data_IF_650366162475
#
_entry.id   IF_650366162475
#
_cell.length_a   1.000
_cell.length_b   1.000
_cell.length_c   1.000
_cell.angle_alpha   90.00
_cell.angle_beta   90.00
_cell.angle_gamma   90.00
#
_symmetry.space_group_name_H-M   'P 1'
#
loop_
_entity.id
_entity.type
_entity.pdbx_description
1 polymer ?
#
# COMPACT_ATOMS: atom_id res chain seq x y z
N UNK A 1 17.97 -34.94 -29.23
CA UNK A 1 16.39 -33.89 -29.75
C UNK A 1 16.04 -33.67 -28.28
N UNK A 2 16.70 -33.02 -27.35
CA UNK A 2 16.15 -32.42 -26.31
C UNK A 2 15.48 -30.96 -26.79
N UNK A 3 13.76 -31.73 -26.41
CA UNK A 3 12.92 -30.83 -26.58
C UNK A 3 12.97 -29.33 -25.00
N UNK A 4 13.96 -28.82 -25.41
CA UNK A 4 13.45 -27.42 -24.63
C UNK A 4 12.16 -26.75 -24.71
N UNK A 5 11.16 -27.20 -23.62
CA UNK A 5 9.93 -27.07 -23.26
C UNK A 5 9.71 -25.84 -22.94
N UNK A 6 9.38 -24.94 -24.42
CA UNK A 6 9.86 -23.52 -24.98
C UNK A 6 8.58 -22.81 -24.32
N UNK A 7 8.85 -21.78 -22.96
CA UNK A 7 7.37 -21.35 -22.94
C UNK A 7 6.15 -20.93 -23.63
N UNK A 8 5.02 -21.00 -22.93
CA UNK A 8 4.01 -20.42 -24.25
C UNK A 8 3.41 -19.40 -23.76
N UNK A 9 3.99 -17.82 -24.95
CA UNK A 9 2.62 -16.92 -24.65
C UNK A 9 1.04 -17.17 -23.67
N UNK A 10 0.80 -18.34 -24.31
CA UNK A 10 -0.78 -18.20 -24.06
C UNK A 10 -0.94 -19.10 -22.17
N UNK A 11 0.09 -19.44 -21.85
CA UNK A 11 0.38 -19.65 -20.19
C UNK A 11 0.88 -18.68 -19.26
N UNK A 12 1.69 -18.02 -19.70
CA UNK A 12 1.65 -16.56 -19.42
C UNK A 12 0.63 -15.39 -19.30
N UNK A 13 -0.10 -15.61 -19.97
CA UNK A 13 -1.50 -14.92 -20.62
C UNK A 13 -2.37 -15.18 -19.60
N UNK A 14 -2.30 -15.88 -18.63
CA UNK A 14 -3.40 -16.37 -17.30
C UNK A 14 -3.00 -16.18 -16.16
N UNK A 15 -1.72 -15.17 -16.25
CA UNK A 15 -1.54 -15.20 -14.42
C UNK A 15 -1.92 -13.76 -14.69
N UNK A 16 -2.50 -13.51 -13.39
CA UNK A 16 -3.01 -12.16 -13.01
C UNK A 16 -2.33 -11.12 -12.62
N UNK A 17 -0.55 -11.23 -13.39
CA UNK A 17 0.19 -10.28 -13.11
C UNK A 17 -0.03 -9.65 -15.43
N UNK A 18 -0.01 -10.53 -16.03
CA UNK A 18 -0.77 -10.36 -17.48
C UNK A 18 -2.21 -9.88 -17.65
N UNK A 19 -2.96 -10.05 -16.32
CA UNK A 19 -3.98 -9.62 -16.89
C UNK A 19 -4.79 -8.56 -18.06
N UNK A 20 -5.09 -9.11 -19.26
CA UNK A 20 -5.73 -7.98 -20.11
C UNK A 20 -4.48 -7.78 -21.32
N UNK A 21 -3.37 -8.24 -20.70
CA UNK A 21 -2.27 -8.24 -21.94
C UNK A 21 -2.51 -8.95 -23.12
N UNK A 22 -2.53 -8.45 -24.14
CA UNK A 22 -2.85 -9.56 -25.75
C UNK A 22 -1.66 -10.58 -25.50
N UNK A 23 -1.79 -11.83 -25.54
CA UNK A 23 -0.97 -12.77 -26.23
C UNK A 23 0.16 -12.55 -27.15
N UNK A 24 -0.39 -11.77 -28.24
CA UNK A 24 0.89 -11.13 -29.05
C UNK A 24 1.81 -10.58 -28.13
N UNK A 25 1.61 -9.75 -27.77
CA UNK A 25 2.51 -8.55 -26.62
C UNK A 25 3.46 -9.61 -25.81
N UNK A 26 2.84 -11.12 -25.24
CA UNK A 26 3.76 -11.75 -24.40
C UNK A 26 4.32 -12.54 -24.98
N UNK A 27 4.73 -12.57 -26.47
CA UNK A 27 5.84 -13.96 -27.06
C UNK A 27 7.36 -13.35 -26.83
N UNK A 28 7.81 -12.07 -26.74
CA UNK A 28 8.93 -11.94 -26.90
C UNK A 28 9.33 -12.25 -25.42
N UNK A 29 8.62 -11.82 -24.18
CA UNK A 29 9.20 -12.22 -22.66
C UNK A 29 8.89 -14.17 -23.00
N UNK A 30 8.31 -14.37 -22.85
CA UNK A 30 7.70 -15.61 -22.85
C UNK A 30 9.47 -16.39 -23.81
N UNK A 31 9.93 -16.18 -24.96
CA UNK A 31 11.03 -16.72 -25.52
C UNK A 31 12.30 -16.67 -24.53
N UNK A 32 12.43 -15.34 -23.57
CA UNK A 32 13.50 -15.40 -22.39
C UNK A 32 13.39 -15.78 -21.06
N UNK A 33 12.18 -17.05 -21.12
CA UNK A 33 11.77 -17.15 -19.55
C UNK A 33 12.25 -18.85 -20.02
N UNK A 34 12.59 -18.95 -18.44
CA UNK A 34 12.62 -20.74 -18.41
C UNK A 34 11.74 -21.34 -17.49
N UNK A 35 11.34 -22.14 -17.65
CA UNK A 35 10.79 -23.01 -16.72
C UNK A 35 11.34 -23.51 -15.55
N UNK A 36 10.56 -23.50 -14.63
CA UNK A 36 11.09 -23.72 -12.96
C UNK A 36 10.00 -24.58 -12.42
N UNK A 37 10.72 -25.44 -11.62
CA UNK A 37 10.06 -26.65 -10.74
C UNK A 37 11.06 -26.33 -9.61
N UNK A 38 10.21 -26.32 -7.89
CA UNK A 38 10.59 -26.16 -6.65
C UNK A 38 9.94 -27.62 -6.19
N UNK A 39 10.61 -28.05 -5.21
CA UNK A 39 10.07 -28.47 -4.24
C UNK A 39 9.60 -28.15 -2.92
N UNK A 40 8.50 -28.27 -2.35
CA UNK A 40 8.17 -28.22 -0.86
C UNK A 40 9.97 -27.76 0.04
N UNK A 41 9.74 -26.31 0.82
CA UNK A 41 10.88 -25.94 1.42
C UNK A 41 12.33 -25.56 0.32
N UNK A 42 11.99 -25.92 -0.70
CA UNK A 42 12.93 -25.00 -1.26
C UNK A 42 13.60 -23.45 -1.13
N UNK A 43 14.11 -23.35 -1.19
CA UNK A 43 14.48 -21.80 -1.05
C UNK A 43 14.83 -20.90 -2.53
N UNK A 44 13.79 -20.51 -3.44
CA UNK A 44 14.02 -19.52 -4.50
C UNK A 44 14.76 -18.63 -5.00
N UNK A 45 15.29 -17.81 -3.11
CA UNK A 45 15.76 -16.65 -3.36
C UNK A 45 16.14 -16.19 -1.95
N UNK A 46 17.41 -15.69 -1.74
CA UNK A 46 17.71 -15.41 -0.07
C UNK A 46 17.51 -13.70 -0.22
N UNK A 47 17.60 -13.41 1.49
CA UNK A 47 17.90 -12.21 1.24
C UNK A 47 18.75 -11.58 1.47
N UNK A 48 19.21 -10.34 1.03
CA UNK A 48 20.67 -9.94 1.00
C UNK A 48 21.39 -10.27 -0.01
N UNK A 49 21.06 -11.04 -1.31
CA UNK A 49 22.00 -11.63 -2.47
C UNK A 49 21.34 -10.64 -3.14
N UNK A 50 22.37 -10.61 -4.53
CA UNK A 50 22.28 -9.59 -5.49
C UNK A 50 20.88 -10.54 -6.11
N UNK A 51 20.34 -9.34 -7.02
CA UNK A 51 19.28 -9.76 -7.87
C UNK A 51 19.40 -9.67 -8.91
N UNK A 52 19.47 -10.71 -9.77
CA UNK A 52 19.70 -11.16 -11.07
C UNK A 52 18.27 -11.92 -12.01
N UNK A 53 17.61 -12.16 -11.21
CA UNK A 53 16.66 -12.54 -11.76
C UNK A 53 15.00 -12.28 -10.82
N UNK A 54 14.01 -12.50 -11.52
CA UNK A 54 12.97 -12.82 -10.90
C UNK A 54 12.14 -13.85 -11.48
N UNK A 55 11.17 -14.24 -10.76
CA UNK A 55 10.15 -15.52 -10.71
C UNK A 55 8.89 -15.35 -11.07
N UNK A 56 8.07 -15.58 -12.28
CA UNK A 56 6.41 -15.55 -12.44
C UNK A 56 6.33 -17.40 -11.89
N UNK A 57 5.44 -16.92 -10.84
CA UNK A 57 4.26 -18.39 -9.98
C UNK A 57 3.35 -18.81 -11.02
N UNK A 58 3.35 -19.98 -11.44
CA UNK A 58 2.61 -20.49 -12.33
C UNK A 58 1.61 -21.62 -11.82
N UNK A 59 2.49 -22.69 -10.64
CA UNK A 59 1.26 -22.78 -9.56
C UNK A 59 1.83 -23.20 -8.24
N UNK A 60 1.29 -24.10 -7.56
CA UNK A 60 2.05 -24.08 -5.91
C UNK A 60 2.16 -22.87 -5.71
N UNK A 61 1.92 -23.21 -4.12
CA UNK A 61 2.57 -21.34 -3.25
C UNK A 61 4.10 -21.15 -2.68
N UNK A 62 4.25 -20.15 -2.30
CA UNK A 62 5.72 -19.82 -1.70
C UNK A 62 5.82 -18.79 -0.37
N UNK A 63 6.17 -18.99 0.49
CA UNK A 63 6.22 -18.25 1.45
C UNK A 63 7.61 -16.80 1.68
N UNK A 64 7.19 -15.63 1.82
CA UNK A 64 8.14 -14.72 1.81
C UNK A 64 8.34 -14.26 2.91
N UNK A 65 9.55 -14.53 3.68
CA UNK A 65 10.03 -13.70 4.93
C UNK A 65 10.74 -13.05 5.14
N UNK A 66 10.60 -11.81 5.25
CA UNK A 66 11.99 -10.52 5.84
C UNK A 66 11.87 -10.86 7.10
N UNK A 67 13.48 -10.43 7.52
CA UNK A 67 14.27 -10.51 8.52
C UNK A 67 14.42 -8.89 8.68
N UNK A 68 13.65 -7.61 9.58
CA UNK A 68 13.49 -6.89 9.90
C UNK A 68 14.82 -6.36 10.39
N UNK A 69 15.14 -5.80 10.51
CA UNK A 69 16.88 -4.59 11.21
C UNK A 69 16.88 -4.75 12.75
N UNK A 70 15.23 -4.61 13.40
CA UNK A 70 15.11 -5.15 14.92
C UNK A 70 14.80 -6.66 14.92
N UNK A 71 15.15 -7.42 14.27
CA UNK A 71 15.17 -9.07 14.19
C UNK A 71 14.07 -9.28 14.16
N UNK A 72 12.79 -8.59 13.85
CA UNK A 72 11.32 -9.18 13.44
C UNK A 72 11.50 -9.71 12.08
N UNK A 73 10.75 -10.89 12.18
CA UNK A 73 10.53 -11.75 10.98
C UNK A 73 9.11 -11.44 10.78
N UNK A 74 9.01 -11.21 9.44
CA UNK A 74 7.31 -10.75 8.62
C UNK A 74 7.34 -11.53 7.66
N UNK A 75 6.44 -12.69 7.71
CA UNK A 75 6.05 -13.72 6.57
C UNK A 75 4.67 -13.57 5.85
N UNK A 76 4.89 -13.79 4.74
CA UNK A 76 3.88 -13.23 3.55
C UNK A 76 3.52 -13.90 2.85
N UNK A 77 2.37 -15.28 2.49
CA UNK A 77 1.89 -16.09 1.21
C UNK A 77 1.85 -15.08 -0.11
N UNK A 78 2.67 -16.26 -0.78
CA UNK A 78 2.63 -15.92 -2.47
C UNK A 78 1.81 -17.03 -3.13
N UNK A 79 0.01 -16.42 -3.95
CA UNK A 79 -0.11 -17.01 -4.18
C UNK A 79 -0.08 -17.28 -6.04
N UNK A 80 -0.39 -18.44 -6.65
CA UNK A 80 0.12 -18.87 -8.06
C UNK A 80 -0.45 -17.15 -8.83
N UNK A 81 0.10 -16.50 -10.20
CA UNK A 81 -0.29 -15.80 -10.87
C UNK A 81 0.85 -14.47 -10.23
N UNK A 82 1.31 -14.70 -9.37
CA UNK A 82 2.14 -13.44 -9.03
C UNK A 82 3.58 -13.31 -9.46
N UNK A 83 4.30 -12.24 -9.61
CA UNK A 83 6.13 -12.26 -9.64
C UNK A 83 6.60 -12.11 -8.32
N UNK A 84 7.89 -12.41 -8.56
CA UNK A 84 8.42 -12.21 -6.95
C UNK A 84 10.09 -12.33 -7.52
N UNK A 85 10.76 -11.22 -6.51
CA UNK A 85 12.13 -10.36 -6.83
C UNK A 85 12.01 -9.49 -7.83
N UNK A 86 11.12 -8.86 -8.39
CA UNK A 86 11.00 -7.90 -8.85
C UNK A 86 11.83 -6.51 -8.26
N UNK A 87 11.12 -5.88 -6.68
CA UNK A 87 12.05 -5.27 -5.73
C UNK A 87 13.07 -5.31 -6.45
N UNK A 88 13.86 -6.05 -6.03
CA UNK A 88 15.49 -6.09 -5.89
C UNK A 88 16.15 -5.75 -7.24
N UNK A 89 15.62 -6.01 -8.43
CA UNK A 89 15.28 -5.40 -9.69
C UNK A 89 15.23 -4.21 -10.30
N UNK A 90 14.18 -3.92 -9.69
CA UNK A 90 13.36 -2.38 -10.22
C UNK A 90 14.98 -1.28 -9.09
N UNK A 91 14.69 -1.13 -8.26
CA UNK A 91 15.82 -0.98 -7.43
C UNK A 91 17.48 -1.06 -8.01
N UNK A 92 17.79 -2.35 -8.43
CA UNK A 92 18.95 -2.30 -8.19
C UNK A 92 19.52 -2.75 -6.79
N UNK A 93 19.23 -3.40 -6.42
CA UNK A 93 19.69 -3.79 -4.98
C UNK A 93 19.34 -5.00 -4.31
N UNK A 94 20.33 -5.52 -3.45
CA UNK A 94 20.08 -6.99 -3.27
C UNK A 94 18.48 -7.09 -2.63
N UNK A 95 18.10 -8.34 -2.52
CA UNK A 95 16.69 -9.05 -2.15
C UNK A 95 16.46 -8.42 -0.81
N UNK A 96 15.45 -8.09 -1.01
CA UNK A 96 14.61 -7.41 0.43
C UNK A 96 14.07 -8.78 1.83
N UNK A 97 14.10 -10.04 0.61
CA UNK A 97 13.34 -10.95 1.42
C UNK A 97 14.06 -12.47 1.11
N UNK A 98 13.57 -13.76 1.35
CA UNK A 98 13.74 -14.80 1.54
C UNK A 98 12.78 -15.35 1.09
N UNK A 99 12.77 -16.41 -0.26
CA UNK A 99 11.52 -16.99 -0.50
C UNK A 99 11.74 -18.33 -0.99
N UNK A 100 10.60 -18.93 0.02
CA UNK A 100 10.49 -20.69 0.32
C UNK A 100 9.19 -21.18 -0.39
N UNK A 101 9.61 -22.33 -1.02
CA UNK A 101 7.97 -23.06 -1.77
C UNK A 101 7.72 -23.85 -0.90
N UNK A 102 6.14 -23.30 -0.24
CA UNK A 102 5.85 -24.47 0.67
C UNK A 102 4.69 -25.73 0.14
N UNK A 103 5.05 -25.56 -0.84
CA UNK A 103 4.09 -26.60 -1.64
C UNK A 103 5.88 -27.19 -3.00
N UNK A 104 4.73 -28.32 -3.75
CA UNK A 104 5.46 -27.93 -4.97
C UNK A 104 5.02 -27.29 -5.91
N UNK A 105 6.04 -26.01 -6.06
CA UNK A 105 5.62 -24.97 -6.81
C UNK A 105 6.35 -24.97 -8.77
N UNK A 106 5.73 -24.95 -9.85
CA UNK A 106 5.96 -24.86 -10.94
C UNK A 106 6.04 -22.86 -11.34
N UNK A 107 6.62 -22.53 -12.53
CA UNK A 107 6.95 -21.03 -13.27
C UNK A 107 7.64 -21.33 -13.82
N UNK A 108 8.25 -19.99 -14.19
CA UNK A 108 8.96 -19.52 -14.81
C UNK A 108 9.93 -18.50 -14.40
N UNK A 109 11.21 -18.75 -14.29
CA UNK A 109 12.49 -17.42 -14.07
C UNK A 109 12.91 -16.50 -15.61
N UNK A 110 12.92 -15.29 -15.38
CA UNK A 110 13.85 -14.43 -16.24
C UNK A 110 14.88 -13.54 -15.34
N UNK A 111 15.96 -13.62 -16.39
CA UNK A 111 16.83 -12.56 -16.37
C UNK A 111 16.78 -10.75 -16.65
N UNK A 112 17.77 -10.50 -16.01
CA UNK A 112 17.41 -8.62 -16.91
C UNK A 112 17.18 -8.34 -17.90
N UNK A 113 17.70 -9.19 -19.03
CA UNK A 113 16.55 -8.96 -20.49
C UNK A 113 15.31 -9.40 -20.02
N UNK A 114 14.84 -10.85 -20.01
CA UNK A 114 13.44 -10.62 -19.58
C UNK A 114 12.66 -9.43 -19.08
N UNK A 115 13.62 -9.16 -17.94
CA UNK A 115 12.51 -8.05 -17.10
C UNK A 115 12.80 -6.37 -17.93
N UNK A 116 13.59 -6.19 -18.90
CA UNK A 116 13.42 -5.20 -19.82
C UNK A 116 12.25 -5.47 -20.22
N UNK A 117 12.39 -6.12 -21.32
CA UNK A 117 10.98 -6.27 -21.84
C UNK A 117 9.85 -6.30 -21.58
N UNK A 118 9.81 -7.50 -20.20
CA UNK A 118 8.74 -6.65 -19.78
C UNK A 118 8.41 -5.34 -19.07
N UNK A 119 9.15 -4.56 -18.97
CA UNK A 119 8.70 -3.05 -18.48
C UNK A 119 8.34 -2.47 -19.81
N UNK A 120 8.40 -3.29 -21.36
CA UNK A 120 8.04 -2.33 -22.24
C UNK A 120 6.47 -2.64 -22.56
N UNK A 121 6.27 -3.56 -21.70
CA UNK A 121 4.44 -4.16 -21.68
C UNK A 121 3.81 -2.70 -21.55
N UNK A 122 2.80 -2.43 -22.08
CA UNK A 122 1.95 -0.79 -21.79
C UNK A 122 1.21 -1.30 -20.47
N UNK A 123 1.53 -0.28 -19.46
CA UNK A 123 1.30 -0.01 -17.76
C UNK A 123 1.87 -1.42 -16.92
N UNK A 124 2.83 -2.44 -17.40
CA UNK A 124 3.29 -2.98 -16.60
C UNK A 124 4.46 -2.46 -15.02
N UNK A 125 4.91 -1.37 -16.04
CA UNK A 125 5.73 -0.65 -14.95
C UNK A 125 5.15 -0.16 -13.62
N UNK A 126 3.90 0.21 -14.02
CA UNK A 126 3.21 0.93 -12.64
C UNK A 126 2.59 -0.11 -11.88
N UNK A 127 1.79 -1.09 -12.32
CA UNK A 127 1.95 -2.23 -12.18
C UNK A 127 2.44 -3.09 -11.03
N UNK A 128 3.65 -3.07 -11.63
CA UNK A 128 5.26 -3.74 -10.66
C UNK A 128 5.05 -2.84 -9.52
N UNK A 129 5.37 -1.52 -9.81
CA UNK A 129 6.10 -0.44 -8.65
C UNK A 129 4.87 -0.19 -8.04
N UNK A 130 3.50 -0.30 -8.11
CA UNK A 130 2.26 -0.70 -7.57
C UNK A 130 2.58 -1.96 -6.55
N UNK A 131 2.69 -2.98 -6.99
CA UNK A 131 3.28 -4.15 -6.09
C UNK A 131 4.30 -4.45 -5.33
N UNK A 132 5.41 -3.66 -5.68
CA UNK A 132 6.68 -3.96 -5.19
C UNK A 132 6.26 -2.74 -3.66
N UNK A 133 5.75 -1.64 -3.82
CA UNK A 133 5.13 -0.60 -2.76
C UNK A 133 4.28 -1.33 -1.56
N UNK A 134 3.49 -2.10 -2.35
CA UNK A 134 2.59 -3.01 -1.11
C UNK A 134 3.31 -4.05 -0.59
N UNK A 135 4.16 -4.88 -1.36
CA UNK A 135 5.15 -5.75 -0.29
C UNK A 135 5.99 -5.44 0.41
N UNK A 136 6.46 -3.94 0.29
CA UNK A 136 7.63 -3.08 1.46
C UNK A 136 6.55 -2.60 2.43
N UNK A 137 5.47 -2.42 2.14
CA UNK A 137 4.53 -1.87 3.17
C UNK A 137 4.05 -2.82 4.08
N UNK A 138 4.47 -4.44 3.83
CA UNK A 138 4.02 -5.20 4.33
C UNK A 138 4.96 -6.03 5.74
N UNK A 139 6.19 -5.33 5.33
CA UNK A 139 7.34 -5.55 5.93
C UNK A 139 7.57 -4.51 6.98
N UNK A 140 6.80 -3.20 7.23
CA UNK A 140 6.92 -2.38 8.03
C UNK A 140 6.33 -2.54 9.83
N UNK A 141 7.44 -2.62 10.72
CA UNK A 141 7.05 -2.78 12.00
C UNK A 141 5.85 -1.75 12.32
N UNK A 142 4.70 -1.82 12.51
CA UNK A 142 3.97 -1.35 13.13
C UNK A 142 4.24 -0.06 14.35
N UNK A 143 3.98 0.88 14.15
CA UNK A 143 4.29 1.77 15.35
C UNK A 143 3.55 2.15 16.38
N UNK A 144 3.55 1.60 17.90
CA UNK A 144 3.12 1.64 18.70
C UNK A 144 2.69 3.35 19.00
N UNK A 145 1.58 3.48 19.58
CA UNK A 145 0.95 5.12 19.78
C UNK A 145 0.08 5.00 21.01
N UNK A 146 0.21 5.77 21.70
CA UNK A 146 -0.63 5.81 22.96
C UNK A 146 -1.66 6.70 22.70
N UNK A 147 -3.10 6.60 22.84
CA UNK A 147 -4.41 7.84 22.30
C UNK A 147 -4.02 8.45 23.99
N UNK A 148 -4.64 9.08 24.10
CA UNK A 148 -5.24 10.20 25.63
C UNK A 148 -5.99 9.42 26.44
N UNK A 149 -6.76 7.96 26.08
CA UNK A 149 -7.20 7.58 27.28
C UNK A 149 -6.63 6.11 27.88
N UNK A 150 -4.94 6.40 26.98
CA UNK A 150 -4.04 5.09 27.82
C UNK A 150 -4.45 4.10 26.81
N UNK A 151 -4.82 3.78 25.73
CA UNK A 151 -4.57 2.95 24.88
C UNK A 151 -4.26 2.75 24.05
N UNK A 152 -3.43 1.76 23.65
CA UNK A 152 -2.45 1.32 22.35
C UNK A 152 -3.16 0.94 21.14
N UNK A 153 -2.65 1.75 20.09
CA UNK A 153 -2.58 1.72 18.49
C UNK A 153 -1.81 1.38 17.72
N UNK A 154 -1.63 0.77 16.59
CA UNK A 154 -0.86 0.60 16.25
C UNK A 154 -0.85 1.32 14.75
N UNK A 155 0.13 2.04 14.16
CA UNK A 155 0.38 3.13 13.08
C UNK A 155 0.74 2.27 12.39
N UNK A 156 0.52 2.22 11.24
CA UNK A 156 1.10 1.76 9.93
C UNK A 156 0.64 2.20 8.34
N UNK A 157 1.27 2.21 7.47
CA UNK A 157 0.72 2.43 6.02
C UNK A 157 -0.53 1.23 5.68
N UNK A 158 -1.39 2.05 4.57
CA UNK A 158 -2.16 0.70 4.35
C UNK A 158 -1.57 -0.08 3.73
N UNK A 159 -2.62 -1.60 3.81
CA UNK A 159 -2.02 -2.80 3.16
C UNK A 159 -3.25 -3.45 2.12
N UNK A 160 -3.41 -4.09 0.81
CA UNK A 160 -4.08 -4.46 0.03
C UNK A 160 -5.15 -5.24 1.03
N UNK A 161 -4.30 -6.27 1.85
CA UNK A 161 -5.78 -7.25 2.96
C UNK A 161 -6.58 -6.48 3.84
N UNK A 162 -6.13 -4.98 4.10
CA UNK A 162 -7.13 -3.79 5.17
C UNK A 162 -8.44 -4.15 4.38
N UNK A 163 -8.67 -4.70 3.26
CA UNK A 163 -10.32 -4.52 2.83
C UNK A 163 -11.07 -5.30 3.39
N UNK A 164 -10.15 -6.52 3.29
CA UNK A 164 -11.09 -8.24 4.13
C UNK A 164 -11.30 -7.38 5.58
N UNK A 165 -9.83 -7.02 6.31
CA UNK A 165 -10.18 -7.04 7.71
C UNK A 165 -11.42 -5.62 8.17
N UNK A 166 -11.65 -4.78 7.08
CA UNK A 166 -12.76 -3.90 7.33
C UNK A 166 -14.45 -4.66 7.28
N UNK A 167 -14.27 -5.19 5.84
CA UNK A 167 -15.50 -5.92 5.31
C UNK A 167 -15.82 -7.48 6.26
N UNK A 168 -15.18 -8.09 6.55
CA UNK A 168 -14.90 -9.03 7.80
C UNK A 168 -14.91 -8.85 9.27
N UNK A 169 -14.17 -7.88 9.66
CA UNK A 169 -14.02 -7.53 10.90
C UNK A 169 -15.14 -7.46 12.04
N UNK A 170 -14.98 -7.51 13.03
CA UNK A 170 -15.60 -6.98 14.37
C UNK A 170 -15.38 -5.50 14.49
N UNK A 171 -14.85 -4.92 13.93
CA UNK A 171 -15.48 -3.31 13.62
C UNK A 171 -16.31 -2.95 13.07
N UNK A 172 -17.30 -2.35 13.23
CA UNK A 172 -18.45 -1.71 12.78
C UNK A 172 -18.29 -0.08 12.21
N UNK A 173 -18.16 0.02 11.16
CA UNK A 173 -18.06 1.65 10.42
C UNK A 173 -20.09 1.61 10.36
N UNK A 174 -20.94 2.76 10.90
CA UNK A 174 -22.03 3.00 10.62
C UNK A 174 -22.28 3.63 9.68
N UNK A 175 -23.64 3.76 9.13
CA UNK A 175 -23.84 3.89 7.86
C UNK A 175 -23.79 5.57 7.87
N UNK A 176 -24.14 6.13 9.10
CA UNK A 176 -24.09 7.69 9.21
C UNK A 176 -22.11 7.92 8.79
N UNK A 177 -21.39 6.77 9.63
CA UNK A 177 -20.05 7.19 9.34
C UNK A 177 -19.50 6.91 8.10
N UNK A 178 -20.51 5.77 7.36
CA UNK A 178 -19.76 5.73 5.85
C UNK A 178 -20.27 6.72 4.87
N UNK A 179 -21.62 7.55 5.47
CA UNK A 179 -22.15 8.45 4.52
C UNK A 179 -21.55 9.88 4.62
N UNK A 180 -21.03 9.94 5.62
CA UNK A 180 -20.23 11.04 6.26
C UNK A 180 -18.49 11.61 5.42
N UNK A 181 -18.63 10.04 5.24
CA UNK A 181 -17.11 9.96 4.52
C UNK A 181 -17.43 9.72 3.18
N UNK A 182 -18.10 9.05 2.58
CA UNK A 182 -18.37 8.79 0.78
C UNK A 182 -19.51 9.81 0.42
N UNK A 183 -20.49 10.79 1.03
CA UNK A 183 -21.68 11.47 0.82
C UNK A 183 -22.49 10.57 0.20
N UNK A 184 -22.75 9.34 0.98
CA UNK A 184 -23.66 8.51 -0.18
C UNK A 184 -23.80 7.41 1.25
N UNK A 185 -25.45 7.28 0.84
CA UNK A 185 -26.07 6.33 1.47
C UNK A 185 -25.99 4.53 1.05
N UNK A 186 -25.40 4.19 -0.07
CA UNK A 186 -24.81 3.10 -0.67
C UNK A 186 -23.55 2.62 0.04
N UNK A 187 -24.02 1.95 0.44
CA UNK A 187 -23.13 0.69 1.06
C UNK A 187 -21.57 0.66 0.15
N UNK A 188 -20.38 0.86 0.29
CA UNK A 188 -18.97 0.87 -0.30
C UNK A 188 -19.25 -0.16 -1.48
N UNK A 189 -18.86 -0.03 -2.70
CA UNK A 189 -18.85 -1.40 -3.48
C UNK A 189 -17.36 -1.80 -3.23
N UNK A 190 -17.16 -3.32 -3.63
CA UNK A 190 -15.48 -3.76 -3.78
C UNK A 190 -14.75 -2.88 -4.56
N UNK A 191 -15.26 -2.75 -5.61
CA UNK A 191 -14.44 -1.46 -6.99
C UNK A 191 -13.72 -0.21 -5.59
N UNK A 192 -14.77 0.34 -5.35
CA UNK A 192 -14.65 1.57 -4.12
C UNK A 192 -13.64 1.25 -3.19
N UNK A 193 -13.82 -0.03 -2.52
CA UNK A 193 -12.69 -0.49 -1.44
C UNK A 193 -11.52 -0.82 -1.99
N UNK A 194 -11.39 -1.53 -2.60
CA UNK A 194 -9.92 -1.77 -3.88
C UNK A 194 -9.41 -0.36 -3.69
N UNK A 195 -9.88 0.89 -4.37
CA UNK A 195 -9.54 1.98 -4.52
C UNK A 195 -8.98 2.75 -3.13
N UNK A 196 -9.42 2.45 -2.14
CA UNK A 196 -9.51 3.12 -1.40
C UNK A 196 -7.86 2.21 -0.08
N UNK A 197 -7.51 1.12 -0.59
CA UNK A 197 -6.38 0.24 0.37
C UNK A 197 -5.34 -0.49 -1.16
N UNK A 198 -5.74 -0.49 -2.21
CA UNK A 198 -4.80 -1.05 -3.16
C UNK A 198 -4.12 0.73 -4.03
N UNK A 199 -3.51 1.09 -2.79
CA UNK A 199 -2.90 2.18 -3.25
C UNK A 199 -1.43 2.22 -3.61
N UNK A 200 -0.99 3.05 -4.64
CA UNK A 200 0.04 3.29 -4.80
C UNK A 200 0.99 4.12 -4.20
N UNK A 201 1.01 4.64 -2.92
CA UNK A 201 1.96 5.22 -1.98
C UNK A 201 2.19 6.17 -2.55
N UNK A 202 2.32 7.18 -3.99
CA UNK A 202 2.94 8.34 -4.13
C UNK A 202 1.83 9.28 -4.41
N UNK A 203 1.18 9.14 -5.26
CA UNK A 203 0.05 10.00 -5.46
C UNK A 203 -1.70 9.67 -4.81
N UNK A 204 -1.61 8.36 -4.04
CA UNK A 204 -1.98 8.01 -3.00
C UNK A 204 -1.79 7.47 -1.84
N UNK A 205 -1.68 7.86 -0.87
CA UNK A 205 -1.20 7.28 0.16
C UNK A 205 -2.06 7.59 1.44
N UNK A 206 -1.60 6.11 2.41
CA UNK A 206 -2.94 5.92 3.54
C UNK A 206 -2.03 5.23 4.56
N UNK A 207 -2.22 5.90 5.95
CA UNK A 207 -2.23 5.10 6.78
C UNK A 207 -3.74 4.87 7.37
N UNK A 208 -3.64 4.13 8.01
CA UNK A 208 -4.02 2.86 8.67
C UNK A 208 -3.73 2.46 10.65
N UNK A 209 -4.68 3.21 11.67
CA UNK A 209 -4.48 2.97 12.88
C UNK A 209 -5.27 1.41 13.08
N UNK A 210 -4.97 0.59 13.91
CA UNK A 210 -5.22 -1.04 14.81
C UNK A 210 -5.36 -0.87 15.73
N UNK A 211 -6.00 -1.96 16.10
CA UNK A 211 -6.18 -2.50 17.47
C UNK A 211 -5.47 -4.07 17.39
N UNK A 212 -3.93 -3.49 18.21
CA UNK A 212 -3.07 -4.71 18.15
C UNK A 212 -2.08 -4.15 16.66
N UNK A 213 -1.08 -5.16 16.57
CA UNK A 213 0.05 -4.58 15.48
C UNK A 213 -0.21 -5.50 13.81
N UNK A 214 -1.39 -6.78 14.43
CA UNK A 214 -1.56 -7.45 13.25
C UNK A 214 -3.60 -7.12 13.16
N UNK A 215 -3.75 -6.63 13.76
CA UNK A 215 -5.59 -6.76 14.02
C UNK A 215 -6.29 -5.68 13.61
N UNK A 216 -7.48 -5.55 13.93
CA UNK A 216 -8.32 -4.92 12.58
C UNK A 216 -8.12 -3.27 12.78
N UNK A 217 -8.32 -2.94 11.27
CA UNK A 217 -8.44 -1.38 11.02
C UNK A 217 -9.33 -0.62 11.93
N UNK A 218 -8.93 0.20 12.86
CA UNK A 218 -9.96 0.87 13.57
C UNK A 218 -10.34 2.48 12.79
N UNK A 219 -9.26 3.07 12.30
CA UNK A 219 -9.85 4.31 11.51
C UNK A 219 -8.19 4.36 10.00
N UNK A 220 -8.62 5.24 9.11
CA UNK A 220 -7.40 5.35 8.47
C UNK A 220 -7.64 7.09 7.80
N UNK A 221 -6.03 7.30 7.43
CA UNK A 221 -6.70 8.68 6.77
C UNK A 221 -5.63 9.12 5.79
N UNK A 222 -5.69 9.49 4.90
CA UNK A 222 -5.50 9.58 3.52
C UNK A 222 -5.08 10.84 2.98
N UNK A 223 -4.03 10.83 1.82
CA UNK A 223 -3.96 12.10 1.05
C UNK A 223 -3.99 11.63 -0.48
N UNK A 224 -4.64 12.35 -1.21
CA UNK A 224 -4.64 12.06 -2.80
C UNK A 224 -4.05 13.11 -3.92
N UNK A 225 -2.86 12.94 -4.26
CA UNK A 225 -2.60 14.34 -5.08
C UNK A 225 -3.15 14.84 -6.18
N UNK A 226 -3.77 16.09 -5.93
CA UNK A 226 -3.99 16.64 -7.32
C UNK A 226 -3.07 16.53 -8.97
N UNK A 227 -3.69 15.54 -10.02
CA UNK A 227 -3.21 15.57 -11.19
C UNK A 227 -2.42 17.08 -11.83
N UNK A 228 -2.60 18.01 -11.70
CA UNK A 228 -2.32 19.12 -11.98
C UNK A 228 -1.39 19.99 -11.30
N UNK A 229 -2.11 19.89 -10.04
CA UNK A 229 -1.06 20.50 -8.82
C UNK A 229 -0.36 19.68 -7.95
N UNK A 230 0.54 18.62 -8.49
CA UNK A 230 1.17 17.56 -7.32
C UNK A 230 1.74 18.30 -6.25
N UNK A 231 1.83 19.61 -5.92
CA UNK A 231 1.90 20.24 -4.24
C UNK A 231 0.60 20.18 -3.23
N UNK A 232 -0.26 19.68 -4.31
CA UNK A 232 -1.50 20.02 -3.68
C UNK A 232 -2.45 18.70 -3.42
N UNK A 233 -2.98 17.72 -2.17
CA UNK A 233 -3.60 16.85 -1.99
C UNK A 233 -4.72 16.82 -1.35
N UNK A 234 -6.12 16.02 -1.91
CA UNK A 234 -6.85 16.06 -1.24
C UNK A 234 -6.91 15.43 0.29
N UNK A 235 -7.56 15.13 1.50
CA UNK A 235 -7.68 14.81 2.94
C UNK A 235 -8.96 13.86 2.71
N UNK A 236 -8.73 12.73 3.42
CA UNK A 236 -9.93 12.30 3.93
C UNK A 236 -10.05 10.94 4.94
N UNK A 237 -10.61 11.18 6.14
CA UNK A 237 -10.73 10.21 7.19
C UNK A 237 -12.08 9.56 7.75
N UNK A 238 -11.32 8.51 8.41
CA UNK A 238 -12.81 7.79 8.53
C UNK A 238 -12.08 7.32 10.26
N UNK A 239 -13.27 6.60 10.94
CA UNK A 239 -12.82 6.16 12.46
C UNK A 239 -14.37 5.33 12.47
N UNK A 240 -13.78 4.55 13.13
CA UNK A 240 -14.89 3.67 13.54
C UNK A 240 -16.09 3.76 14.56
N UNK A 241 -17.11 3.54 14.90
CA UNK A 241 -18.04 4.56 15.88
C UNK A 241 -17.26 4.73 17.35
N UNK A 242 -16.96 3.29 17.76
CA UNK A 242 -16.38 2.96 18.80
C UNK A 242 -15.56 3.85 19.75
N UNK A 243 -14.42 4.01 18.28
CA UNK A 243 -13.10 4.91 18.39
C UNK A 243 -13.31 6.53 18.36
N UNK A 244 -14.45 6.81 17.83
CA UNK A 244 -14.37 8.34 17.75
C UNK A 244 -14.62 8.85 19.14
N UNK A 245 -14.62 10.03 18.82
CA UNK A 245 -14.17 11.24 20.20
C UNK A 245 -12.97 11.03 20.63
N UNK A 246 -12.39 10.29 20.89
CA UNK A 246 -10.89 9.59 21.03
C UNK A 246 -9.12 10.40 20.71
N UNK A 247 -9.78 11.50 20.11
CA UNK A 247 -8.10 12.33 19.69
C UNK A 247 -8.36 11.40 18.31
N UNK A 248 -8.10 10.16 17.72
CA UNK A 248 -7.89 9.58 16.77
C UNK A 248 -7.52 10.27 15.49
N UNK A 249 -8.61 10.91 15.20
CA UNK A 249 -8.35 12.12 13.59
C UNK A 249 -7.82 13.04 13.69
N UNK A 250 -7.17 13.98 14.97
CA UNK A 250 -6.49 14.81 15.12
C UNK A 250 -5.22 14.00 15.31
N UNK A 251 -4.81 12.99 15.91
CA UNK A 251 -3.28 12.35 15.48
C UNK A 251 -3.47 11.88 13.98
N UNK A 252 -4.56 11.80 13.44
CA UNK A 252 -4.02 10.83 12.15
C UNK A 252 -3.57 11.96 10.85
N UNK A 253 -4.28 13.67 11.57
CA UNK A 253 -4.41 14.46 10.51
C UNK A 253 -2.69 15.05 11.12
N UNK A 254 -2.01 14.87 12.09
CA UNK A 254 -0.50 15.36 12.02
C UNK A 254 0.16 14.09 11.23
N UNK A 255 -0.37 12.64 11.65
CA UNK A 255 0.57 11.64 10.83
C UNK A 255 0.59 11.57 9.40
N UNK A 256 -0.30 12.03 8.82
CA UNK A 256 -0.52 12.30 7.15
C UNK A 256 0.17 13.62 7.50
N UNK A 257 0.30 14.67 7.77
CA UNK A 257 1.29 15.68 7.44
C UNK A 257 2.23 15.49 7.36
N UNK A 258 3.28 14.67 8.29
CA UNK A 258 4.59 14.16 8.01
C UNK A 258 5.06 13.79 6.87
N UNK A 259 4.01 13.05 6.42
CA UNK A 259 4.48 12.36 4.95
C UNK A 259 4.07 12.91 4.17
N UNK A 260 3.16 13.64 3.73
CA UNK A 260 2.58 14.40 3.12
C UNK A 260 3.84 15.60 2.96
N UNK A 261 4.75 15.98 3.92
CA UNK A 261 5.63 16.99 4.16
C UNK A 261 7.00 16.42 3.22
N UNK A 262 7.41 15.86 3.73
CA UNK A 262 8.22 14.36 3.22
C UNK A 262 8.14 14.59 1.76
N UNK A 263 7.07 13.87 1.57
CA UNK A 263 6.85 13.87 -0.31
C UNK A 263 6.33 15.22 -1.10
N UNK A 264 6.56 16.62 0.00
CA UNK A 264 6.57 17.74 -0.90
C UNK A 264 5.19 18.05 -1.43
N UNK A 265 3.80 17.73 -0.79
CA UNK A 265 2.90 17.70 -0.79
C UNK A 265 2.68 19.13 0.28
N UNK A 266 2.47 20.61 -0.10
CA UNK A 266 2.56 22.09 0.62
C UNK A 266 1.05 22.06 1.13
N UNK A 267 0.43 21.93 0.26
CA UNK A 267 -1.39 22.17 0.35
C UNK A 267 -2.41 21.04 0.66
N UNK A 268 -2.91 20.91 1.75
CA UNK A 268 -4.05 20.06 1.49
C UNK A 268 -5.52 21.12 1.14
N UNK A 269 -6.34 19.98 0.38
CA UNK A 269 -7.85 20.33 0.37
C UNK A 269 -8.68 18.95 1.06
N UNK A 270 -10.09 19.55 1.61
CA UNK A 270 -11.11 19.23 1.88
C UNK A 270 -12.24 19.18 1.52
N UNK A 271 -13.10 18.14 0.86
CA UNK A 271 -14.77 18.10 0.91
C UNK A 271 -15.28 17.54 1.85
N UNK A 272 -16.05 18.40 2.81
CA UNK A 272 -17.08 18.04 4.12
C UNK A 272 -18.21 18.30 4.22
N UNK A 273 -18.70 16.88 4.73
CA UNK A 273 -20.38 17.87 4.51
C UNK A 273 -20.52 18.87 5.71
N UNK A 274 -21.38 19.81 5.62
CA UNK A 274 -21.23 21.12 6.42
C UNK A 274 -21.93 20.60 7.87
N UNK A 275 -22.61 19.56 8.21
CA UNK A 275 -22.81 19.42 9.65
C UNK A 275 -22.01 18.35 10.00
N UNK A 276 -20.56 17.92 9.48
CA UNK A 276 -19.77 17.21 10.21
C UNK A 276 -18.92 17.71 10.99
N UNK A 277 -19.53 18.12 12.18
CA UNK A 277 -18.54 19.18 13.53
C UNK A 277 -17.51 18.62 13.52
N UNK A 278 -17.20 17.10 13.55
CA UNK A 278 -16.02 16.20 13.88
C UNK A 278 -14.93 16.70 13.17
N UNK A 279 -15.68 16.41 11.86
CA UNK A 279 -14.22 16.81 11.29
C UNK A 279 -14.07 18.21 10.80
N UNK A 280 -14.46 18.88 10.67
CA UNK A 280 -14.59 20.41 10.85
C UNK A 280 -13.96 21.04 12.14
N UNK A 281 -13.73 20.40 13.06
CA UNK A 281 -13.24 20.82 14.12
C UNK A 281 -11.76 20.27 14.63
N UNK A 282 -11.74 19.13 13.28
CA UNK A 282 -10.55 18.85 13.66
C UNK A 282 -9.33 19.94 12.30
N UNK A 283 -10.16 20.06 11.06
CA UNK A 283 -9.39 20.72 10.16
C UNK A 283 -9.28 22.59 10.97
N UNK A 284 -10.41 22.90 11.74
CA UNK A 284 -10.11 24.36 11.98
C UNK A 284 -8.74 24.46 12.88
N UNK A 285 -8.44 23.51 13.66
CA UNK A 285 -7.03 23.49 14.79
C UNK A 285 -5.85 23.49 13.80
N UNK A 286 -6.24 23.03 11.74
CA UNK A 286 -5.38 23.44 11.36
C UNK A 286 -5.17 24.58 10.36
N UNK A 287 -6.15 25.68 10.34
CA UNK A 287 -6.11 26.55 9.75
C UNK A 287 -7.17 26.74 8.84
N UNK A 288 -8.18 25.86 8.79
CA UNK A 288 -9.22 25.69 7.91
C UNK A 288 -10.18 27.10 7.89
N UNK A 289 -10.23 27.65 6.33
CA UNK A 289 -11.07 28.77 6.13
C UNK A 289 -12.16 27.58 5.31
N UNK A 290 -13.23 28.02 5.56
CA UNK A 290 -14.50 27.29 5.01
C UNK A 290 -15.27 28.62 3.60
N UNK A 291 -15.62 27.36 2.79
CA UNK A 291 -16.08 28.34 1.60
C UNK A 291 -17.17 26.97 1.01
N UNK A 292 -18.52 27.28 1.04
CA UNK A 292 -19.55 27.04 0.53
C UNK A 292 -19.19 26.52 -0.51
N UNK A 293 -19.63 25.15 -1.08
CA UNK A 293 -19.03 24.37 -2.56
C UNK A 293 -20.23 24.13 -3.03
N UNK A 294 -21.19 23.31 -2.22
CA UNK A 294 -22.56 22.61 -2.86
C UNK A 294 -23.45 22.69 -1.78
N UNK A 295 -24.78 22.41 -2.01
CA UNK A 295 -25.80 22.18 -1.23
C UNK A 295 -25.46 21.14 0.53
N UNK A 296 -25.38 21.77 1.04
CA UNK A 296 -24.71 20.84 2.87
C UNK A 296 -23.38 20.92 2.75
N UNK A 297 -22.57 21.39 1.31
CA UNK A 297 -21.14 20.84 1.93
C UNK A 297 -20.62 22.09 1.66
N UNK A 298 -19.13 22.33 2.63
CA UNK A 298 -18.54 22.99 2.45
C UNK A 298 -16.95 22.15 1.99
N UNK A 299 -15.96 23.42 1.47
CA UNK A 299 -14.45 23.27 1.85
C UNK A 299 -13.25 23.88 2.24
N UNK A 300 -12.36 23.45 2.12
CA UNK A 300 -11.28 24.44 2.93
C UNK A 300 -9.97 24.33 2.25
N UNK A 301 -9.21 24.84 1.96
CA UNK A 301 -7.66 24.64 1.82
C UNK A 301 -7.10 25.14 3.01
N UNK A 302 -5.83 24.37 3.07
CA UNK A 302 -4.42 24.26 4.51
C UNK A 302 -3.54 24.13 3.99
N UNK A 303 -2.45 24.79 4.61
CA UNK A 303 -1.08 24.70 4.63
C UNK A 303 -0.97 23.35 5.41
N UNK A 304 0.48 22.58 4.80
CA UNK A 304 0.75 20.88 4.92
C UNK A 304 1.52 21.53 6.38
N UNK A 305 0.93 21.61 8.10
CA UNK A 305 1.81 21.48 8.86
C UNK A 305 3.34 21.38 8.85
N UNK A 306 4.29 22.17 9.06
CA UNK A 306 5.93 21.31 9.22
C UNK A 306 6.09 19.98 10.07
N UNK A 307 6.84 19.18 10.27
CA UNK A 307 7.10 18.27 11.50
C UNK A 307 7.33 19.07 12.66
N UNK A 308 8.33 20.52 12.61
CA UNK A 308 8.85 20.58 13.62
C UNK A 308 7.65 21.39 14.69
N UNK A 309 6.42 21.85 13.93
CA UNK A 309 5.50 22.42 14.61
C UNK A 309 4.59 21.28 14.98
N UNK A 310 4.50 20.14 14.66
CA UNK A 310 3.45 19.50 15.22
C UNK A 310 4.32 18.90 16.90
N UNK A 311 3.09 18.88 17.55
CA UNK A 311 2.78 18.42 18.89
C UNK A 311 3.65 16.42 19.34
N UNK A 312 4.46 16.54 17.91
CA UNK A 312 5.15 14.88 18.21
C UNK A 312 6.48 14.67 18.77
N UNK A 313 7.12 14.10 19.34
CA UNK A 313 8.43 14.10 20.10
C UNK A 313 9.01 13.84 18.59
N UNK A 314 10.57 14.05 18.76
CA UNK A 314 11.38 13.79 17.78
C UNK A 314 11.66 12.23 17.08
N UNK A 315 11.54 11.73 18.05
CA UNK A 315 11.58 10.02 17.40
C UNK A 315 10.15 9.66 16.88
N UNK A 316 9.16 9.83 17.30
CA UNK A 316 7.24 9.67 16.68
C UNK A 316 7.70 10.13 15.38
N UNK A 317 8.07 11.41 15.26
CA UNK A 317 8.06 12.15 13.67
C UNK A 317 9.46 11.06 12.95
N UNK A 318 10.18 10.84 13.29
CA UNK A 318 11.43 10.14 12.99
C UNK A 318 10.49 8.91 12.08
N UNK A 319 9.80 8.09 13.21
CA UNK A 319 9.35 6.93 12.52
C UNK A 319 8.30 7.01 11.97
N UNK A 320 7.28 7.56 11.78
CA UNK A 320 6.34 8.26 10.94
C UNK A 320 6.70 8.52 9.56
N UNK A 321 8.14 9.39 8.98
CA UNK A 321 8.34 9.24 8.48
C UNK A 321 9.65 8.68 7.51
N UNK A 322 10.06 7.52 8.77
CA UNK A 322 10.79 6.59 7.92
C UNK A 322 10.18 5.69 6.62
N UNK A 323 8.66 4.82 7.99
CA UNK A 323 7.65 4.18 7.42
C UNK A 323 6.98 4.60 6.23
N UNK A 324 6.60 6.16 6.10
CA UNK A 324 6.38 6.81 5.09
C UNK A 324 7.17 6.73 3.88
N UNK A 325 8.76 7.25 4.09
CA UNK A 325 9.60 7.04 2.47
C UNK A 325 9.76 5.88 2.52
N UNK A 326 9.45 4.59 3.46
CA UNK A 326 10.08 3.18 2.69
C UNK A 326 8.92 2.83 1.69
N UNK A 327 7.85 3.07 1.87
CA UNK A 327 6.80 2.40 1.02
C UNK A 327 6.80 4.06 -0.24
N UNK A 328 6.74 5.10 -0.20
CA UNK A 328 6.72 6.45 -1.26
C UNK A 328 8.00 5.78 -2.06
N UNK A 329 8.96 6.19 -1.69
CA UNK A 329 10.38 6.03 -2.17
C UNK A 329 11.02 4.44 -1.97
N UNK A 330 9.93 3.69 -2.19
CA UNK A 330 10.10 2.06 -2.37
C UNK A 330 11.21 1.96 -3.54
N UNK A 331 10.40 2.51 -4.82
CA UNK A 331 10.91 2.42 -6.31
C UNK A 331 10.55 3.50 -6.76
N UNK A 332 11.66 4.14 -6.77
CA UNK A 332 12.20 5.44 -8.01
C UNK A 332 11.42 6.63 -6.91
#
# INVERSE_FOLDING_TARGET
MSGVTAVRADDLATLDVFDGIPVPTLKPLAQQLRPLTAAAGQVLMQQGELAVSFLLIGSGHAEVNHTGADGHDTVADLSPGLIVGEIALLRDAPRTATVVATESLTGWVGGREAFATMLEIPGMMDKLVRTARQRLAAFITPIPVMMRDGSVLYLRPALPGDTKRITEGTIEFSNETLYRRFQSVRSPTKTLMRYLFEVDYRDHFVFVLTEGADGPVVADARFVRDERYPAEAEIAFIVADAYQGRGIGTFLMRAISVAAHDDGVRRFTARVLSDNMPMRAILDRFGACWHRDDLGVVVTEIDVPKPSDLPFDAELVTQIRDVARHVIRAVG
#
